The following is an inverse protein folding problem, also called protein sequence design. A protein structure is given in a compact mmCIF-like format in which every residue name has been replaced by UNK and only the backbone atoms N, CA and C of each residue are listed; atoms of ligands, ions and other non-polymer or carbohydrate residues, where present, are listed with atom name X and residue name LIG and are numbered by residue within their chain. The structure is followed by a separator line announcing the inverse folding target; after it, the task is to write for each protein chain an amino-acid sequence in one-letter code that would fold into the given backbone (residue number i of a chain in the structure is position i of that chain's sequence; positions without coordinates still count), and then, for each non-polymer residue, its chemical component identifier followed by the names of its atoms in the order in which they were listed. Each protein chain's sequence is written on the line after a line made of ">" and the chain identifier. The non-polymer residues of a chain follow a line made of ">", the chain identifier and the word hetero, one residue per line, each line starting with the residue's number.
data_IF_007516859464
#
_entry.id   IF_007516859464
#
_cell.length_a   1.000
_cell.length_b   1.000
_cell.length_c   1.000
_cell.angle_alpha   90.00
_cell.angle_beta   90.00
_cell.angle_gamma   90.00
#
_symmetry.space_group_name_H-M   'P 1'
#
loop_
_entity.id
_entity.type
_entity.pdbx_description
1 polymer ?
#
# COMPACT_ATOMS: atom_id res chain seq x y z
N UNK A 1 12.99 1.14 -6.08
CA UNK A 1 12.15 1.53 -5.01
C UNK A 1 10.62 1.59 -5.23
N UNK A 2 9.91 1.30 -4.56
CA UNK A 2 8.51 1.18 -4.54
C UNK A 2 7.76 1.22 -2.91
N UNK A 3 6.66 1.67 -2.90
CA UNK A 3 5.32 1.26 -1.71
C UNK A 3 4.53 0.68 -2.64
N UNK A 4 4.28 -0.32 -1.46
CA UNK A 4 2.79 -1.75 -2.15
C UNK A 4 1.33 -0.81 -1.18
N UNK A 5 0.85 -1.13 -2.09
CA UNK A 5 -0.63 -1.20 -1.64
C UNK A 5 -0.65 -2.63 -1.06
N UNK A 6 -1.60 -2.51 -0.21
CA UNK A 6 -2.47 -3.59 0.39
C UNK A 6 -2.58 -4.93 -0.26
N UNK A 7 -3.40 -4.51 -1.42
CA UNK A 7 -3.55 -5.54 -2.25
C UNK A 7 -2.59 -6.44 -3.25
N UNK A 8 -1.60 -6.03 -3.19
CA UNK A 8 -0.54 -6.74 -3.40
C UNK A 8 -0.34 -7.63 -2.65
N UNK A 9 -0.37 -7.63 -1.78
CA UNK A 9 -0.04 -8.71 -0.09
C UNK A 9 -0.84 -9.30 -0.49
N UNK A 10 -2.31 -9.12 -0.89
CA UNK A 10 -3.65 -10.14 -0.76
C UNK A 10 -3.30 -10.86 -2.07
N UNK A 11 -3.13 -10.45 -3.33
CA UNK A 11 -2.47 -11.43 -4.78
C UNK A 11 -1.92 -12.32 -4.40
N UNK A 12 -0.37 -12.52 -3.62
CA UNK A 12 1.20 -12.92 -3.18
C UNK A 12 0.16 -14.03 -2.26
N UNK A 13 -0.67 -13.56 -1.62
CA UNK A 13 -1.51 -14.72 -0.31
C UNK A 13 -2.16 -15.47 -1.36
N UNK A 14 -2.99 -15.22 -2.40
CA UNK A 14 -3.85 -16.06 -3.20
C UNK A 14 -2.76 -17.15 -3.72
N UNK A 15 -1.36 -16.95 -3.92
CA UNK A 15 -0.51 -17.70 -4.93
C UNK A 15 -0.18 -17.00 -5.89
N UNK A 16 -0.79 -15.79 -6.61
CA UNK A 16 0.09 -14.53 -7.88
C UNK A 16 1.23 -14.72 -7.87
N UNK A 17 1.52 -15.56 -9.08
CA UNK A 17 3.41 -15.15 -8.98
C UNK A 17 3.61 -14.11 -9.72
N UNK A 18 2.95 -13.25 -10.92
CA UNK A 18 3.30 -12.07 -11.03
C UNK A 18 3.38 -10.91 -9.69
N UNK A 19 2.67 -10.68 -8.23
CA UNK A 19 2.88 -10.29 -7.43
C UNK A 19 4.34 -10.64 -6.94
N UNK A 20 4.38 -11.92 -6.63
CA UNK A 20 5.56 -12.42 -6.12
C UNK A 20 6.58 -12.08 -6.74
N UNK A 21 6.68 -11.57 -8.12
CA UNK A 21 7.96 -11.62 -8.95
C UNK A 21 8.01 -9.72 -8.84
N UNK A 22 7.76 -9.04 -8.61
CA UNK A 22 7.07 -7.86 -8.73
C UNK A 22 7.80 -7.30 -7.46
N UNK A 23 7.35 -8.09 -6.11
CA UNK A 23 8.41 -8.00 -5.22
C UNK A 23 9.74 -8.03 -5.22
N UNK A 24 10.14 -9.18 -5.50
CA UNK A 24 11.47 -9.65 -5.85
C UNK A 24 12.47 -8.93 -6.78
N UNK A 25 11.50 -8.54 -7.62
CA UNK A 25 11.98 -7.85 -8.76
C UNK A 25 12.40 -6.43 -8.14
N UNK A 26 11.75 -5.58 -6.88
CA UNK A 26 12.00 -4.46 -6.62
C UNK A 26 12.85 -4.44 -5.17
N UNK A 27 13.99 -3.29 -5.82
CA UNK A 27 15.67 -3.57 -4.76
C UNK A 27 14.86 -2.80 -3.44
N UNK A 28 14.01 -1.96 -3.27
CA UNK A 28 14.00 -1.26 -1.88
C UNK A 28 12.48 -1.56 -2.15
N UNK A 29 11.65 -1.76 -1.03
CA UNK A 29 10.46 -1.99 -0.60
C UNK A 29 9.80 -1.25 0.43
N UNK A 30 8.92 -1.14 0.10
CA UNK A 30 7.90 -0.29 1.44
C UNK A 30 6.95 -0.22 1.60
N UNK A 31 5.95 -0.20 2.79
CA UNK A 31 4.81 -0.46 2.78
C UNK A 31 4.72 0.40 3.90
N UNK A 32 3.06 1.09 4.18
CA UNK A 32 2.23 1.72 4.79
C UNK A 32 2.24 1.42 6.05
N UNK A 33 2.48 1.95 7.37
CA UNK A 33 2.03 1.78 8.37
C UNK A 33 0.45 0.89 8.36
N UNK A 34 -0.49 1.78 7.59
CA UNK A 34 -1.97 1.85 7.28
C UNK A 34 -1.79 0.57 6.01
N UNK A 35 -1.15 -0.19 5.55
CA UNK A 35 -1.14 -1.64 4.96
C UNK A 35 -0.69 -2.94 5.82
N UNK A 36 -0.10 -2.21 6.83
CA UNK A 36 0.57 -3.48 7.74
C UNK A 36 -0.48 -3.65 8.91
N UNK A 37 -1.34 -2.93 9.04
CA UNK A 37 -2.45 -2.77 10.27
C UNK A 37 -3.91 -3.93 9.52
N UNK A 38 -3.79 -3.06 7.91
CA UNK A 38 -4.94 -3.83 7.52
C UNK A 38 -4.56 -5.69 7.19
N UNK A 39 -3.01 -5.58 6.94
CA UNK A 39 -2.78 -6.61 6.69
C UNK A 39 -3.01 -8.12 7.67
N UNK A 40 -3.04 -7.15 9.32
CA UNK A 40 -3.36 -7.58 10.11
C UNK A 40 -4.45 -7.38 10.83
N UNK A 41 -5.15 -6.48 10.50
CA UNK A 41 -6.45 -6.32 10.71
C UNK A 41 -7.45 -8.01 9.63
N UNK A 42 -6.76 -8.27 8.84
CA UNK A 42 -7.18 -9.13 7.89
C UNK A 42 -7.02 -10.29 7.94
N UNK A 43 -6.13 -10.99 8.92
CA UNK A 43 -6.06 -12.03 9.15
C UNK A 43 -6.81 -12.44 10.31
N UNK A 44 -7.03 -14.24 10.14
CA UNK A 44 -7.73 -15.24 10.81
C UNK A 44 -7.56 -15.65 12.15
N UNK A 45 -6.17 -15.33 12.11
CA UNK A 45 -5.16 -16.29 13.54
C UNK A 45 -3.97 -15.72 13.68
N UNK A 46 -3.59 -15.95 14.93
CA UNK A 46 -2.02 -15.76 15.73
C UNK A 46 -1.52 -15.82 14.44
N UNK A 47 -1.32 -16.84 13.87
CA UNK A 47 -0.63 -17.62 12.80
C UNK A 47 0.02 -16.99 11.36
N UNK A 48 -2.03 -16.67 11.19
CA UNK A 48 -1.63 -15.47 10.03
C UNK A 48 -0.60 -14.44 10.26
N UNK A 49 -0.97 -13.99 11.63
CA UNK A 49 -0.17 -12.69 12.13
C UNK A 49 1.22 -12.82 11.67
N UNK A 50 1.68 -14.01 12.56
CA UNK A 50 3.34 -14.39 12.49
C UNK A 50 3.56 -13.76 11.25
N UNK A 51 2.82 -15.39 10.31
CA UNK A 51 3.08 -14.97 8.34
C UNK A 51 3.45 -13.79 8.43
N UNK A 52 2.61 -12.27 8.39
CA UNK A 52 2.81 -11.58 7.77
C UNK A 52 4.12 -10.61 8.42
N UNK A 53 4.49 -10.82 9.70
CA UNK A 53 5.31 -10.54 10.26
C UNK A 53 6.43 -10.83 10.17
N UNK A 54 6.72 -12.35 9.19
CA UNK A 54 7.94 -12.77 9.11
C UNK A 54 8.09 -12.25 7.61
N UNK A 55 7.02 -12.31 6.76
CA UNK A 55 7.05 -11.80 5.40
C UNK A 55 7.97 -10.66 5.35
N UNK A 56 7.70 -9.51 6.28
CA UNK A 56 7.66 -8.61 5.93
C UNK A 56 9.28 -7.95 6.24
N UNK A 57 9.48 -9.07 7.08
CA UNK A 57 11.25 -8.96 7.72
C UNK A 57 11.74 -9.47 6.73
N UNK A 58 11.44 -10.56 6.84
CA UNK A 58 12.25 -11.77 5.55
C UNK A 58 12.61 -10.80 4.27
N UNK A 59 11.43 -10.35 3.72
CA UNK A 59 11.76 -9.84 2.54
C UNK A 59 12.43 -8.16 3.03
N UNK A 60 12.87 -7.63 3.99
CA UNK A 60 13.33 -6.18 4.02
C UNK A 60 12.48 -5.27 3.62
N UNK A 61 10.82 -5.81 4.09
CA UNK A 61 10.44 -3.90 3.50
C UNK A 61 10.78 -3.29 5.10
N UNK A 62 10.50 -2.11 4.75
CA UNK A 62 10.80 -0.76 5.73
C UNK A 62 9.13 -0.32 5.68
N UNK A 63 8.79 -0.03 6.83
CA UNK A 63 7.44 0.20 7.19
C UNK A 63 7.67 1.64 7.88
N UNK A 64 6.99 2.28 6.93
CA UNK A 64 6.85 3.73 6.71
C UNK A 64 5.73 4.36 7.56
N UNK A 65 6.38 5.30 8.90
CA UNK A 65 5.26 5.41 10.12
C UNK A 65 4.30 6.36 9.18
N UNK A 66 3.18 7.00 10.24
CA UNK A 66 2.05 7.71 9.90
C UNK A 66 2.71 9.32 10.31
N UNK A 67 2.85 10.00 9.50
CA UNK A 67 3.11 11.33 10.32
C UNK A 67 1.62 12.54 10.42
N UNK A 68 2.46 13.41 10.78
CA UNK A 68 1.60 14.66 10.67
C UNK A 68 1.52 15.14 9.38
N UNK A 69 2.52 15.26 8.45
CA UNK A 69 1.96 15.44 7.18
C UNK A 69 1.39 14.31 6.25
N UNK A 70 1.38 13.16 6.59
CA UNK A 70 1.05 12.32 5.74
C UNK A 70 -0.81 11.98 6.00
N UNK A 71 -0.79 12.91 7.91
CA UNK A 71 -2.47 12.77 7.68
C UNK A 71 -3.36 13.92 7.19
N UNK A 72 -2.23 15.31 6.85
CA UNK A 72 -3.25 16.06 6.68
C UNK A 72 -3.25 15.63 5.09
N UNK A 73 -2.38 15.37 4.23
CA UNK A 73 -2.62 15.25 2.65
C UNK A 73 -3.67 14.00 2.79
N UNK A 74 -3.78 13.45 3.48
CA UNK A 74 -4.91 12.58 3.36
C UNK A 74 -6.03 12.45 3.78
N UNK A 75 -6.30 13.33 4.74
CA UNK A 75 -7.38 14.37 4.60
C UNK A 75 -8.12 15.09 3.51
N UNK A 76 -6.97 15.77 2.85
CA UNK A 76 -7.30 16.63 1.78
C UNK A 76 -7.67 15.53 0.76
N UNK A 77 -7.14 14.10 0.63
CA UNK A 77 -7.71 13.62 -0.45
C UNK A 77 -8.90 12.98 -0.42
N UNK A 78 -9.33 12.66 0.64
CA UNK A 78 -10.60 12.46 1.02
C UNK A 78 -11.70 13.47 0.57
N UNK A 79 -11.29 14.27 0.91
CA UNK A 79 -12.18 15.71 0.88
C UNK A 79 -12.65 15.66 -0.74
N UNK A 80 -11.09 15.82 -1.13
CA UNK A 80 -11.74 15.94 -3.39
C UNK A 80 -12.03 15.03 -3.59
N UNK A 81 -11.66 13.49 -3.14
CA UNK A 81 -11.26 12.65 -4.26
C UNK A 81 -13.04 11.67 -3.83
N UNK A 82 -13.36 11.53 -2.96
CA UNK A 82 -14.06 10.11 -2.22
C UNK A 82 -15.29 10.28 -2.67
N UNK A 83 -16.19 11.45 -3.15
CA UNK A 83 -17.60 11.34 -3.85
C UNK A 83 -17.43 11.41 -5.05
N UNK A 84 -16.35 11.87 -6.00
CA UNK A 84 -15.74 11.75 -7.32
C UNK A 84 -15.35 10.25 -7.47
N UNK A 85 -14.60 9.76 -6.63
CA UNK A 85 -13.65 8.02 -7.35
C UNK A 85 -13.94 7.08 -5.97
N UNK A 86 -14.66 7.42 -5.11
CA UNK A 86 -14.62 6.59 -4.17
C UNK A 86 -13.33 6.51 -3.34
N UNK A 87 -12.32 6.81 -3.05
CA UNK A 87 -11.50 7.29 -2.41
C UNK A 87 -11.73 6.70 -1.06
N UNK A 88 -11.24 6.15 -0.10
CA UNK A 88 -11.38 5.87 0.78
C UNK A 88 -10.41 6.21 2.01
N UNK A 89 -10.63 6.44 3.29
CA UNK A 89 -9.68 6.94 4.01
C UNK A 89 -8.14 6.04 4.09
N UNK A 90 -8.12 4.27 3.92
CA UNK A 90 -7.29 3.87 4.02
C UNK A 90 -6.59 3.79 2.26
N UNK A 91 -6.82 4.67 1.51
CA UNK A 91 -6.10 4.57 0.48
C UNK A 91 -5.78 5.99 0.50
N UNK A 92 -6.44 6.68 0.67
CA UNK A 92 -5.97 8.32 0.68
C UNK A 92 -4.90 8.23 1.69
N UNK A 93 -4.38 6.96 3.39
CA UNK A 93 -3.40 7.40 3.99
C UNK A 93 -2.09 6.86 3.13
N UNK A 94 -2.22 5.48 2.40
CA UNK A 94 -1.77 5.14 1.92
C UNK A 94 -1.25 5.70 0.55
N UNK A 95 -1.66 6.45 -0.66
CA UNK A 95 -1.03 7.46 -1.26
C UNK A 95 -0.27 8.44 -0.47
N UNK A 96 -0.75 9.50 0.53
CA UNK A 96 -0.27 10.15 1.12
C UNK A 96 1.12 9.88 1.76
N UNK A 97 1.14 8.80 2.62
CA UNK A 97 2.56 7.47 2.42
C UNK A 97 3.42 8.20 0.98
N UNK A 98 3.16 7.63 0.13
CA UNK A 98 4.01 7.63 -0.90
C UNK A 98 4.48 8.86 -1.79
N UNK A 99 3.48 9.89 -1.51
CA UNK A 99 3.59 11.06 -2.05
C UNK A 99 4.68 11.92 -1.01
N UNK A 100 4.22 11.74 0.29
CA UNK A 100 5.53 12.49 1.04
C UNK A 100 6.68 11.88 1.05
N UNK A 101 6.68 10.55 0.69
CA UNK A 101 7.95 9.71 1.01
C UNK A 101 8.70 10.20 -0.52
N UNK A 102 8.11 10.26 -1.62
CA UNK A 102 8.53 10.50 -2.70
C UNK A 102 8.85 8.76 -3.53
N UNK A 103 7.76 8.13 -3.31
CA UNK A 103 7.94 6.78 -3.65
C UNK A 103 6.32 6.75 -4.49
N UNK A 104 7.07 5.82 -5.69
CA UNK A 104 5.93 5.04 -6.53
C UNK A 104 5.48 4.15 -5.90
N UNK A 105 4.44 4.47 -6.19
CA UNK A 105 2.52 3.29 -5.23
C UNK A 105 2.90 2.32 -6.11
N UNK A 106 2.34 0.94 -6.26
CA UNK A 106 2.48 -0.26 -6.84
C UNK A 106 0.84 -0.75 -6.40
N UNK A 107 -0.18 -0.44 -7.24
CA UNK A 107 -1.51 -1.09 -7.04
C UNK A 107 -2.50 -1.73 -8.33
N UNK A 108 -3.06 -2.54 -8.14
CA UNK A 108 -3.90 -3.31 -8.63
C UNK A 108 -5.23 -2.18 -9.14
N UNK A 109 -5.38 -1.45 -7.59
CA UNK A 109 -6.79 -0.78 -7.99
C UNK A 109 -6.51 0.57 -8.09
N UNK A 110 -6.12 1.01 -9.65
CA UNK A 110 -6.32 1.97 -10.40
C UNK A 110 -7.39 3.18 -10.26
N UNK A 111 -8.59 2.60 -10.10
CA UNK A 111 -9.79 3.55 -10.30
C UNK A 111 -9.59 3.66 -8.34
N UNK A 112 -9.32 3.91 -7.75
CA UNK A 112 -9.00 4.50 -6.51
C UNK A 112 -8.22 5.48 -6.60
N UNK A 113 -7.12 5.63 -7.20
CA UNK A 113 -6.07 6.41 -6.80
C UNK A 113 -5.51 7.40 -8.43
N UNK A 114 -6.35 6.83 -9.11
CA UNK A 114 -5.68 7.50 -10.77
C UNK A 114 -6.00 9.49 -10.82
N UNK A 115 -6.51 9.57 -9.56
CA UNK A 115 -7.43 11.07 -9.55
C UNK A 115 -6.13 11.97 -8.71
N UNK A 116 -5.16 10.97 -7.94
CA UNK A 116 -4.56 11.19 -7.17
C UNK A 116 -3.24 12.40 -8.11
N UNK A 117 -3.32 13.55 -8.53
CA UNK A 117 -2.19 13.74 -9.08
C UNK A 117 -0.60 14.07 -8.96
N UNK A 118 -0.54 13.96 -7.60
CA UNK A 118 0.83 13.95 -6.93
C UNK A 118 1.39 12.63 -6.92
N UNK A 119 0.21 11.62 -7.11
CA UNK A 119 0.74 10.20 -7.16
C UNK A 119 1.63 9.55 -8.51
N UNK A 120 2.92 9.24 -7.91
CA UNK A 120 3.70 8.18 -9.31
C UNK A 120 3.36 6.87 -9.15
N UNK A 121 1.92 6.79 -9.56
CA UNK A 121 1.47 5.11 -9.66
C UNK A 121 1.51 4.03 -10.71
N UNK A 122 1.96 3.19 -10.11
CA UNK A 122 2.91 1.67 -10.94
C UNK A 122 1.23 0.98 -10.85
N UNK A 123 0.67 0.32 -12.03
CA UNK A 123 -0.65 0.20 -12.24
C UNK A 123 0.00 -1.31 -12.22
N UNK A 124 -0.37 -2.25 -11.56
CA UNK A 124 -0.24 -4.25 -11.36
C UNK A 124 -1.41 -4.63 -12.11
N UNK A 125 -1.11 -5.22 -12.67
CA UNK A 125 -2.38 -6.40 -13.49
C UNK A 125 -1.83 -7.97 -12.98
N UNK A 126 -2.74 -8.43 -12.01
CA UNK A 126 -3.08 -9.65 -11.51
C UNK A 126 -2.72 -10.44 -12.77
#
# INVERSE_FOLDING_TARGET
>A
MAIFDTDIFIWIQRGNSKAARLIENTAERYLSIQTFMELLQGAASKDQHKYTKSFIKDFNFIVLPLTENIGHRALIYVEEYSLSHGIRAGDAIIAATAVENNLPLSTSNKKHFKAVRDLNLKVFKP
#
